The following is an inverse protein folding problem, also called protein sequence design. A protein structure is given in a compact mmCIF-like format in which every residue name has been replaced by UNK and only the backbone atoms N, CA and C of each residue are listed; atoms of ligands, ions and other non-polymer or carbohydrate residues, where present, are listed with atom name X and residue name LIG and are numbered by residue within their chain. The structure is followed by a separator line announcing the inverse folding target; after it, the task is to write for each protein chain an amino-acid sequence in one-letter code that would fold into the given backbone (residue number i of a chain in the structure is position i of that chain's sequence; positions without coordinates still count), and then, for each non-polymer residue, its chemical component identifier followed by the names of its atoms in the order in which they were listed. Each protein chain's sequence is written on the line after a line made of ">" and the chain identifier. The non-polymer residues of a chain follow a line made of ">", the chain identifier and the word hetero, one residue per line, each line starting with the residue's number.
data_IF_567521130322
#
_entry.id   IF_567521130322
#
_cell.length_a   1.000
_cell.length_b   1.000
_cell.length_c   1.000
_cell.angle_alpha   90.00
_cell.angle_beta   90.00
_cell.angle_gamma   90.00
#
_symmetry.space_group_name_H-M   'P 1'
#
loop_
_entity.id
_entity.type
_entity.pdbx_description
1 polymer ?
2 non-polymer ?
3 water ?
#
# COMPACT_ATOMS: atom_id res chain seq x y z
N UNK A 54 -2.54 26.94 -4.67
CA UNK A 54 -3.53 26.11 -3.89
C UNK A 54 -2.85 25.08 -2.99
N UNK A 55 -3.11 25.20 -1.70
CA UNK A 55 -2.60 24.23 -0.77
C UNK A 55 -3.80 23.55 -0.13
N UNK A 56 -3.94 22.23 -0.24
CA UNK A 56 -4.96 21.53 0.51
C UNK A 56 -4.77 21.71 2.00
N UNK A 57 -5.88 22.00 2.66
CA UNK A 57 -5.83 22.29 4.07
C UNK A 57 -5.86 20.99 4.84
N UNK A 58 -6.52 19.98 4.28
CA UNK A 58 -6.52 18.63 4.82
C UNK A 58 -5.56 17.77 4.00
N UNK A 59 -4.52 17.25 4.69
CA UNK A 59 -3.54 16.38 4.07
C UNK A 59 -3.47 15.07 4.85
N UNK A 60 -4.11 14.01 4.30
CA UNK A 60 -4.39 12.79 5.05
C UNK A 60 -3.51 11.63 4.56
N UNK A 61 -2.84 11.02 5.53
CA UNK A 61 -1.98 9.89 5.26
C UNK A 61 -2.76 8.58 5.38
N UNK A 62 -2.96 7.82 4.29
CA UNK A 62 -3.58 6.51 4.41
C UNK A 62 -2.74 5.50 5.23
N UNK A 63 -3.37 4.81 6.20
CA UNK A 63 -2.78 3.63 6.84
C UNK A 63 -3.58 2.36 6.52
N UNK A 64 -3.06 1.55 5.58
CA UNK A 64 -3.66 0.31 5.10
C UNK A 64 -3.20 -0.91 5.90
N UNK A 65 -4.09 -1.55 6.68
CA UNK A 65 -3.69 -2.60 7.60
C UNK A 65 -4.07 -4.01 7.06
N UNK A 66 -4.39 -4.14 5.74
CA UNK A 66 -4.62 -5.43 5.06
C UNK A 66 -3.41 -6.35 5.23
N UNK A 67 -2.29 -5.71 5.58
CA UNK A 67 -1.08 -6.45 5.87
C UNK A 67 0.00 -5.54 6.43
N UNK A 68 1.06 -6.11 6.94
CA UNK A 68 2.19 -5.39 7.54
C UNK A 68 1.70 -4.26 8.43
N UNK A 69 0.90 -4.66 9.39
CA UNK A 69 0.19 -3.76 10.29
C UNK A 69 1.08 -3.57 11.50
N UNK A 70 1.45 -2.32 11.85
CA UNK A 70 2.45 -2.11 12.88
C UNK A 70 1.88 -2.69 14.17
N UNK A 71 2.82 -3.07 15.04
CA UNK A 71 2.50 -3.31 16.43
C UNK A 71 2.12 -2.01 17.11
N UNK A 72 1.19 -2.09 18.08
CA UNK A 72 0.45 -0.91 18.50
C UNK A 72 1.26 0.18 19.20
N UNK A 73 2.29 -0.20 19.91
CA UNK A 73 3.08 0.83 20.60
C UNK A 73 3.85 1.74 19.62
N UNK A 74 3.80 1.46 18.31
CA UNK A 74 4.63 2.22 17.41
C UNK A 74 3.85 3.22 16.59
N UNK A 75 2.59 3.44 16.92
CA UNK A 75 1.85 4.42 16.13
C UNK A 75 2.23 5.83 16.56
N UNK A 76 2.60 6.02 17.83
CA UNK A 76 2.93 7.34 18.30
C UNK A 76 4.07 7.93 17.48
N UNK A 77 5.15 7.16 17.41
CA UNK A 77 6.28 7.52 16.58
C UNK A 77 5.82 7.95 15.19
N UNK A 78 4.99 7.13 14.56
CA UNK A 78 4.60 7.38 13.17
C UNK A 78 3.85 8.68 13.07
N UNK A 79 2.93 8.83 14.03
CA UNK A 79 2.01 9.95 14.07
C UNK A 79 2.74 11.26 14.30
N UNK A 80 3.65 11.28 15.29
CA UNK A 80 4.55 12.41 15.52
C UNK A 80 5.34 12.77 14.26
N UNK A 81 5.77 11.76 13.47
CA UNK A 81 6.48 12.04 12.23
C UNK A 81 5.46 12.66 11.28
N UNK A 82 4.20 12.24 11.41
CA UNK A 82 3.24 12.70 10.42
C UNK A 82 2.96 14.18 10.64
N UNK A 83 3.05 14.63 11.89
CA UNK A 83 2.86 16.03 12.30
C UNK A 83 4.08 16.80 11.80
N UNK A 84 5.25 16.21 11.97
CA UNK A 84 6.49 16.88 11.70
C UNK A 84 6.67 17.12 10.21
N UNK A 85 5.84 16.50 9.36
CA UNK A 85 5.92 16.77 7.94
C UNK A 85 4.69 17.51 7.48
N UNK A 86 3.79 17.84 8.39
CA UNK A 86 2.64 18.67 8.01
C UNK A 86 1.43 17.89 7.48
N UNK A 87 1.15 16.75 8.09
CA UNK A 87 -0.09 16.04 7.84
C UNK A 87 -1.12 16.56 8.82
N UNK A 88 -2.36 16.67 8.38
CA UNK A 88 -3.39 17.13 9.28
C UNK A 88 -4.14 15.95 9.90
N UNK A 89 -3.95 14.77 9.30
CA UNK A 89 -4.80 13.64 9.64
C UNK A 89 -4.40 12.33 8.97
N UNK A 90 -5.16 11.30 9.28
CA UNK A 90 -4.86 9.95 8.83
C UNK A 90 -6.20 9.30 8.49
N UNK A 91 -6.02 8.26 7.70
CA UNK A 91 -7.16 7.52 7.19
C UNK A 91 -6.93 6.08 7.55
N UNK A 92 -7.69 5.48 8.45
CA UNK A 92 -7.29 4.18 8.93
C UNK A 92 -8.18 3.14 8.31
N UNK A 93 -7.59 2.22 7.55
CA UNK A 93 -8.29 1.07 7.05
C UNK A 93 -7.83 -0.17 7.81
N UNK A 94 -8.58 -0.45 8.86
CA UNK A 94 -8.37 -1.54 9.78
C UNK A 94 -8.43 -2.91 9.12
N UNK A 95 -9.27 -3.03 8.06
CA UNK A 95 -9.58 -4.33 7.44
C UNK A 95 -9.88 -5.35 8.54
N UNK A 96 -9.00 -6.37 8.73
CA UNK A 96 -9.27 -7.48 9.60
C UNK A 96 -8.53 -7.29 10.92
N UNK A 97 -8.00 -6.09 11.16
CA UNK A 97 -7.14 -5.93 12.32
C UNK A 97 -7.88 -5.27 13.47
N UNK A 98 -9.13 -4.83 13.22
CA UNK A 98 -9.94 -4.23 14.27
C UNK A 98 -10.43 -5.25 15.29
N UNK A 99 -10.64 -4.86 16.57
CA UNK A 99 -11.24 -5.75 17.57
C UNK A 99 -12.73 -5.97 17.30
N UNK A 100 -13.08 -6.67 16.23
CA UNK A 100 -14.47 -6.91 15.92
C UNK A 100 -15.13 -7.84 16.95
N UNK A 101 -16.46 -7.69 17.10
CA UNK A 101 -17.18 -8.47 18.10
C UNK A 101 -18.51 -8.96 17.55
N UNK A 102 -19.16 -9.82 18.36
CA UNK A 102 -20.36 -10.50 17.92
C UNK A 102 -20.07 -11.40 16.74
N UNK A 103 -20.90 -11.25 15.67
CA UNK A 103 -20.85 -12.08 14.47
C UNK A 103 -19.58 -11.89 13.62
N UNK A 104 -18.81 -10.83 13.90
CA UNK A 104 -17.67 -10.46 13.09
C UNK A 104 -16.39 -10.90 13.78
N UNK A 105 -16.54 -11.39 15.03
CA UNK A 105 -15.40 -11.77 15.86
C UNK A 105 -14.53 -12.81 15.14
N UNK A 106 -15.18 -13.58 14.25
CA UNK A 106 -14.62 -14.81 13.70
C UNK A 106 -13.77 -14.46 12.49
N UNK A 107 -14.10 -13.37 11.82
CA UNK A 107 -13.33 -12.96 10.67
C UNK A 107 -12.25 -11.94 11.03
N UNK A 108 -11.71 -12.05 12.25
CA UNK A 108 -10.61 -11.21 12.71
C UNK A 108 -9.25 -11.83 12.52
N UNK A 109 -8.32 -11.07 11.99
CA UNK A 109 -6.94 -11.49 12.07
C UNK A 109 -6.60 -11.95 13.48
N UNK A 110 -5.82 -13.01 13.51
CA UNK A 110 -5.34 -13.61 14.74
C UNK A 110 -4.47 -12.66 15.54
N UNK A 111 -3.87 -11.66 14.87
CA UNK A 111 -2.94 -10.73 15.51
C UNK A 111 -3.63 -9.37 15.71
N UNK A 112 -4.98 -9.45 15.70
CA UNK A 112 -5.87 -8.31 15.64
C UNK A 112 -5.63 -7.44 16.87
N UNK A 113 -5.85 -6.16 16.71
CA UNK A 113 -5.67 -5.17 17.74
C UNK A 113 -6.78 -5.23 18.80
N UNK A 114 -6.40 -5.09 20.09
CA UNK A 114 -7.37 -5.02 21.17
C UNK A 114 -8.12 -3.70 21.15
N UNK A 115 -9.31 -3.78 21.74
CA UNK A 115 -10.01 -2.59 22.22
C UNK A 115 -9.09 -1.55 22.92
N UNK A 116 -8.25 -1.96 23.87
CA UNK A 116 -7.38 -1.03 24.60
C UNK A 116 -6.38 -0.41 23.64
N UNK A 117 -5.93 -1.19 22.65
CA UNK A 117 -5.05 -0.62 21.63
C UNK A 117 -5.76 0.43 20.78
N UNK A 118 -6.88 0.06 20.19
CA UNK A 118 -7.58 1.01 19.32
C UNK A 118 -7.87 2.33 20.07
N UNK A 119 -8.28 2.26 21.36
CA UNK A 119 -8.67 3.44 22.14
C UNK A 119 -7.41 4.29 22.33
N UNK A 120 -6.23 3.65 22.41
CA UNK A 120 -5.00 4.39 22.68
C UNK A 120 -4.48 4.99 21.37
N UNK A 121 -4.80 4.34 20.28
CA UNK A 121 -4.30 4.82 19.02
C UNK A 121 -5.00 6.12 18.72
N UNK A 122 -6.30 6.16 18.99
CA UNK A 122 -7.10 7.28 18.52
C UNK A 122 -6.87 8.48 19.42
N UNK A 123 -6.60 8.18 20.70
CA UNK A 123 -6.30 9.17 21.75
C UNK A 123 -5.00 9.83 21.37
N UNK A 124 -4.05 8.98 20.91
CA UNK A 124 -2.73 9.50 20.60
C UNK A 124 -2.83 10.38 19.36
N UNK A 125 -3.58 9.91 18.39
CA UNK A 125 -3.90 10.75 17.26
C UNK A 125 -4.50 12.07 17.73
N UNK A 126 -5.53 11.99 18.58
CA UNK A 126 -6.20 13.19 19.02
C UNK A 126 -5.23 14.14 19.72
N UNK A 127 -4.47 13.63 20.70
CA UNK A 127 -3.58 14.48 21.45
C UNK A 127 -2.56 15.16 20.54
N UNK A 128 -2.23 14.59 19.35
CA UNK A 128 -1.21 15.16 18.50
C UNK A 128 -1.88 16.08 17.49
N UNK A 129 -3.17 16.32 17.70
CA UNK A 129 -3.95 17.20 16.82
C UNK A 129 -3.90 16.62 15.41
N UNK A 130 -4.21 15.30 15.30
CA UNK A 130 -4.39 14.62 14.02
C UNK A 130 -5.83 14.11 13.89
N UNK A 131 -6.49 14.60 12.85
CA UNK A 131 -7.80 14.11 12.51
C UNK A 131 -7.72 12.61 12.15
N UNK A 132 -8.79 11.85 12.50
CA UNK A 132 -8.91 10.46 12.10
C UNK A 132 -10.14 10.18 11.24
N UNK A 133 -9.88 9.78 10.00
CA UNK A 133 -11.00 9.32 9.18
C UNK A 133 -10.96 7.82 9.05
N UNK A 134 -11.92 7.04 9.59
CA UNK A 134 -12.01 5.60 9.29
C UNK A 134 -12.33 5.30 7.83
N UNK A 135 -11.72 4.25 7.26
CA UNK A 135 -12.15 3.74 5.97
C UNK A 135 -12.81 2.40 6.20
N UNK A 136 -14.11 2.32 5.88
CA UNK A 136 -14.79 1.03 5.96
C UNK A 136 -15.40 0.66 4.64
N UNK A 137 -15.01 -0.51 4.15
CA UNK A 137 -15.50 -0.91 2.84
C UNK A 137 -16.93 -1.39 3.03
N UNK A 138 -17.82 -0.92 2.16
CA UNK A 138 -19.24 -1.12 2.38
C UNK A 138 -19.90 -1.85 1.22
N UNK A 139 -19.24 -1.99 0.05
CA UNK A 139 -19.81 -2.76 -1.05
C UNK A 139 -18.83 -3.85 -1.48
N UNK A 140 -17.63 -3.40 -1.92
CA UNK A 140 -16.57 -4.26 -2.39
C UNK A 140 -15.31 -4.21 -1.51
N UNK A 141 -14.33 -5.01 -1.94
CA UNK A 141 -13.05 -5.20 -1.27
C UNK A 141 -13.33 -5.76 0.12
N UNK A 142 -14.26 -6.73 0.20
CA UNK A 142 -14.67 -7.31 1.47
C UNK A 142 -14.22 -8.76 1.59
N UNK A 143 -13.20 -9.10 0.80
CA UNK A 143 -12.62 -10.45 0.87
C UNK A 143 -12.39 -10.89 2.32
N UNK A 144 -12.01 -9.96 3.19
CA UNK A 144 -11.59 -10.33 4.52
C UNK A 144 -12.80 -10.78 5.30
N UNK A 145 -13.97 -10.31 4.84
CA UNK A 145 -15.19 -10.65 5.55
C UNK A 145 -15.92 -11.87 4.97
N UNK A 146 -16.07 -11.92 3.64
CA UNK A 146 -16.92 -12.87 2.98
C UNK A 146 -16.21 -14.17 2.53
N UNK A 147 -14.98 -14.43 2.92
CA UNK A 147 -14.21 -15.45 2.26
C UNK A 147 -14.29 -16.75 3.02
N UNK A 148 -14.85 -16.77 4.24
CA UNK A 148 -15.03 -18.04 4.92
C UNK A 148 -16.40 -18.57 4.53
N UNK A 149 -16.82 -19.63 5.21
CA UNK A 149 -18.16 -20.20 5.01
C UNK A 149 -19.21 -19.18 5.45
N UNK A 150 -18.88 -18.47 6.55
CA UNK A 150 -19.81 -17.71 7.36
C UNK A 150 -20.68 -16.76 6.55
N UNK A 151 -20.11 -16.05 5.59
CA UNK A 151 -20.92 -15.06 4.92
C UNK A 151 -20.94 -15.37 3.43
N UNK A 152 -20.63 -16.64 3.13
CA UNK A 152 -20.59 -17.11 1.76
C UNK A 152 -21.88 -16.65 1.10
N UNK A 153 -22.98 -16.75 1.88
CA UNK A 153 -24.33 -16.59 1.33
C UNK A 153 -24.53 -15.15 0.87
N UNK A 154 -23.69 -14.25 1.44
CA UNK A 154 -23.85 -12.81 1.28
C UNK A 154 -23.21 -12.24 0.02
N UNK A 155 -22.40 -13.06 -0.68
CA UNK A 155 -21.60 -12.57 -1.80
C UNK A 155 -22.45 -12.25 -3.03
N UNK A 156 -22.11 -11.21 -3.78
CA UNK A 156 -22.73 -10.92 -5.08
C UNK A 156 -22.68 -12.15 -5.98
N UNK A 157 -21.49 -12.73 -6.12
CA UNK A 157 -21.25 -13.92 -6.90
C UNK A 157 -20.67 -14.96 -5.95
N UNK A 158 -21.22 -16.19 -5.88
CA UNK A 158 -20.83 -17.09 -4.79
C UNK A 158 -19.39 -17.53 -4.86
N UNK A 159 -18.72 -17.27 -5.99
CA UNK A 159 -17.35 -17.68 -6.14
C UNK A 159 -16.39 -16.58 -5.71
N UNK A 160 -16.83 -15.31 -5.79
CA UNK A 160 -16.01 -14.16 -5.53
C UNK A 160 -16.28 -13.66 -4.13
N UNK A 161 -15.27 -13.69 -3.22
CA UNK A 161 -15.36 -13.09 -1.89
C UNK A 161 -15.17 -11.57 -1.84
N UNK A 162 -15.31 -10.92 -2.98
CA UNK A 162 -15.05 -9.51 -3.09
C UNK A 162 -16.23 -8.60 -2.77
N UNK A 163 -17.37 -8.86 -3.35
CA UNK A 163 -18.52 -7.97 -3.26
C UNK A 163 -19.61 -8.65 -2.45
N UNK A 164 -20.49 -7.83 -1.87
CA UNK A 164 -21.67 -8.31 -1.16
C UNK A 164 -22.94 -7.99 -1.98
N UNK A 165 -24.01 -8.82 -1.91
CA UNK A 165 -25.19 -8.55 -2.71
C UNK A 165 -25.90 -7.34 -2.10
N UNK A 166 -25.89 -6.20 -2.83
CA UNK A 166 -26.58 -4.96 -2.43
C UNK A 166 -28.07 -5.28 -2.23
N UNK A 167 -28.65 -6.14 -3.08
CA UNK A 167 -30.08 -6.42 -3.04
C UNK A 167 -30.47 -7.46 -2.02
N UNK A 168 -29.55 -7.95 -1.19
CA UNK A 168 -29.88 -8.92 -0.16
C UNK A 168 -29.74 -8.17 1.14
N UNK A 169 -30.85 -8.00 1.86
CA UNK A 169 -30.92 -7.04 2.94
C UNK A 169 -30.28 -7.67 4.18
N UNK A 170 -30.27 -8.98 4.30
CA UNK A 170 -29.53 -9.54 5.42
C UNK A 170 -28.05 -9.10 5.27
N UNK A 171 -27.61 -8.81 4.04
CA UNK A 171 -26.19 -8.59 3.81
C UNK A 171 -25.90 -7.12 4.09
N UNK A 172 -26.86 -6.30 3.62
CA UNK A 172 -26.77 -4.88 3.84
C UNK A 172 -26.76 -4.69 5.34
N UNK A 173 -27.46 -5.56 6.09
CA UNK A 173 -27.53 -5.46 7.54
C UNK A 173 -26.15 -5.72 8.15
N UNK A 174 -25.38 -6.69 7.62
CA UNK A 174 -24.08 -7.02 8.18
C UNK A 174 -23.14 -5.83 8.03
N UNK A 175 -23.28 -5.17 6.88
CA UNK A 175 -22.47 -4.04 6.50
C UNK A 175 -22.69 -2.90 7.51
N UNK A 176 -23.95 -2.67 7.88
CA UNK A 176 -24.28 -1.52 8.71
C UNK A 176 -23.79 -1.83 10.13
N UNK A 177 -23.83 -3.08 10.55
CA UNK A 177 -23.22 -3.43 11.83
C UNK A 177 -21.71 -3.17 11.85
N UNK A 178 -21.13 -3.21 10.64
CA UNK A 178 -19.70 -3.25 10.57
C UNK A 178 -19.30 -1.79 10.78
N UNK A 179 -19.93 -0.94 9.95
CA UNK A 179 -19.87 0.50 10.16
C UNK A 179 -20.04 0.84 11.64
N UNK A 180 -21.10 0.38 12.31
CA UNK A 180 -21.41 0.85 13.66
C UNK A 180 -20.35 0.37 14.63
N UNK A 181 -19.74 -0.77 14.35
CA UNK A 181 -18.81 -1.35 15.29
C UNK A 181 -17.52 -0.51 15.38
N UNK A 182 -17.24 0.15 14.24
CA UNK A 182 -16.06 0.97 14.02
C UNK A 182 -16.32 2.36 14.58
N UNK A 183 -17.43 2.93 14.14
CA UNK A 183 -17.85 4.26 14.55
C UNK A 183 -18.04 4.30 16.08
N UNK A 184 -18.38 3.19 16.70
CA UNK A 184 -18.36 3.08 18.15
C UNK A 184 -17.09 3.69 18.72
N UNK A 185 -15.97 3.35 18.12
CA UNK A 185 -14.72 3.86 18.64
C UNK A 185 -14.37 5.20 18.05
N UNK A 186 -14.74 5.41 16.78
CA UNK A 186 -14.29 6.58 16.05
C UNK A 186 -15.21 7.80 16.17
N UNK A 187 -16.39 7.60 16.77
CA UNK A 187 -17.42 8.62 16.71
C UNK A 187 -16.95 9.92 17.32
N UNK A 188 -16.14 9.84 18.38
CA UNK A 188 -15.83 11.05 19.11
C UNK A 188 -14.61 11.74 18.55
N UNK A 189 -14.18 11.44 17.32
CA UNK A 189 -12.81 11.71 16.93
C UNK A 189 -12.67 12.14 15.45
N UNK A 190 -13.72 12.50 14.74
CA UNK A 190 -13.45 12.98 13.39
C UNK A 190 -14.69 13.57 12.78
N UNK A 191 -14.60 14.32 11.67
CA UNK A 191 -15.83 14.89 11.14
C UNK A 191 -16.26 14.11 9.88
N UNK A 192 -15.37 13.17 9.48
CA UNK A 192 -15.57 12.44 8.23
C UNK A 192 -15.51 10.91 8.41
N UNK A 193 -16.23 10.19 7.53
CA UNK A 193 -16.11 8.75 7.35
C UNK A 193 -16.03 8.39 5.85
N UNK A 194 -15.12 7.45 5.49
CA UNK A 194 -14.95 6.98 4.14
C UNK A 194 -15.55 5.57 4.07
N UNK A 195 -16.46 5.39 3.07
CA UNK A 195 -17.16 4.12 2.94
C UNK A 195 -16.71 3.23 1.77
N UNK A 196 -15.62 3.55 1.08
CA UNK A 196 -15.15 2.73 -0.01
C UNK A 196 -15.94 3.00 -1.27
N UNK A 197 -16.67 1.97 -1.77
CA UNK A 197 -17.34 1.94 -3.08
C UNK A 197 -16.41 2.28 -4.21
N UNK A 198 -15.20 1.64 -4.19
CA UNK A 198 -14.17 1.73 -5.23
C UNK A 198 -14.09 0.42 -6.02
N UNK A 199 -13.20 0.43 -7.04
CA UNK A 199 -12.86 -0.68 -7.94
C UNK A 199 -13.28 -2.05 -7.37
N UNK A 220 -29.87 -0.93 -12.09
CA UNK A 220 -28.55 -1.54 -11.79
C UNK A 220 -27.57 -0.55 -11.16
N UNK A 221 -27.36 0.64 -11.80
CA UNK A 221 -26.66 1.74 -11.12
C UNK A 221 -27.57 2.29 -10.01
N UNK A 222 -28.89 2.08 -10.12
CA UNK A 222 -29.85 2.50 -9.09
C UNK A 222 -29.68 1.67 -7.82
N UNK A 223 -29.38 0.37 -7.96
CA UNK A 223 -29.22 -0.53 -6.81
C UNK A 223 -27.96 -0.15 -6.03
N UNK A 224 -26.97 0.30 -6.81
CA UNK A 224 -25.71 0.77 -6.26
C UNK A 224 -26.02 2.03 -5.46
N UNK A 225 -26.53 3.05 -6.16
CA UNK A 225 -26.79 4.35 -5.57
C UNK A 225 -27.75 4.23 -4.41
N UNK A 226 -28.70 3.30 -4.43
CA UNK A 226 -29.63 3.22 -3.31
C UNK A 226 -28.90 2.52 -2.15
N UNK A 227 -27.77 1.85 -2.45
CA UNK A 227 -26.96 1.18 -1.42
C UNK A 227 -26.12 2.24 -0.68
N UNK A 228 -25.53 3.13 -1.48
CA UNK A 228 -24.79 4.27 -1.04
C UNK A 228 -25.69 5.19 -0.19
N UNK A 229 -26.79 5.59 -0.79
CA UNK A 229 -27.77 6.41 -0.13
C UNK A 229 -28.00 5.77 1.22
N UNK A 230 -28.46 4.54 1.20
CA UNK A 230 -28.71 3.85 2.43
C UNK A 230 -27.57 4.10 3.44
N UNK A 231 -26.31 3.88 3.02
CA UNK A 231 -25.17 3.77 3.93
C UNK A 231 -24.81 5.13 4.52
N UNK A 232 -24.52 6.08 3.62
CA UNK A 232 -24.51 7.50 3.88
C UNK A 232 -25.47 7.95 5.02
N UNK A 233 -26.79 7.79 4.78
CA UNK A 233 -27.80 8.31 5.71
C UNK A 233 -27.58 7.60 7.02
N UNK A 234 -27.22 6.31 6.99
CA UNK A 234 -27.02 5.64 8.27
C UNK A 234 -25.92 6.36 9.06
N UNK A 235 -24.82 6.72 8.36
CA UNK A 235 -23.68 7.34 9.03
C UNK A 235 -24.01 8.78 9.43
N UNK A 236 -24.46 9.57 8.43
CA UNK A 236 -24.90 10.96 8.60
C UNK A 236 -25.88 11.11 9.78
N UNK A 237 -26.89 10.26 9.83
CA UNK A 237 -27.96 10.36 10.79
C UNK A 237 -27.48 9.97 12.16
N UNK A 238 -26.81 8.82 12.27
CA UNK A 238 -26.57 8.23 13.57
C UNK A 238 -25.33 8.87 14.21
N UNK A 239 -24.41 9.36 13.38
CA UNK A 239 -23.13 9.83 13.89
C UNK A 239 -22.85 11.27 13.47
N UNK A 240 -23.75 11.85 12.68
CA UNK A 240 -23.61 13.24 12.23
C UNK A 240 -22.34 13.56 11.47
N UNK A 241 -21.82 12.64 10.63
CA UNK A 241 -20.59 12.87 9.89
C UNK A 241 -20.88 12.85 8.42
N UNK A 242 -19.86 13.33 7.70
CA UNK A 242 -19.92 13.50 6.27
C UNK A 242 -19.27 12.29 5.63
N UNK A 243 -19.90 11.83 4.56
CA UNK A 243 -19.41 10.60 3.98
C UNK A 243 -18.55 10.90 2.76
N UNK A 244 -17.35 10.31 2.75
CA UNK A 244 -16.48 10.25 1.59
C UNK A 244 -16.54 8.87 0.93
N UNK A 245 -16.53 8.83 -0.40
CA UNK A 245 -16.42 7.56 -1.09
C UNK A 245 -15.45 7.72 -2.26
N UNK A 246 -15.00 6.59 -2.86
CA UNK A 246 -14.16 6.66 -4.06
C UNK A 246 -14.97 7.03 -5.29
N UNK A 247 -14.39 7.85 -6.18
CA UNK A 247 -15.15 8.50 -7.24
C UNK A 247 -15.64 7.61 -8.39
N UNK A 248 -14.86 6.57 -8.74
CA UNK A 248 -15.11 5.69 -9.89
C UNK A 248 -16.56 5.20 -9.99
N UNK A 249 -17.24 5.02 -8.85
CA UNK A 249 -18.62 4.54 -8.84
C UNK A 249 -19.60 5.53 -9.50
N UNK A 250 -19.24 6.82 -9.65
CA UNK A 250 -20.20 7.87 -10.05
C UNK A 250 -19.70 8.76 -11.18
N UNK A 251 -18.42 8.68 -11.57
CA UNK A 251 -17.82 9.52 -12.60
C UNK A 251 -18.52 9.40 -13.96
N UNK A 252 -19.15 8.23 -14.15
CA UNK A 252 -19.84 7.89 -15.39
C UNK A 252 -21.28 8.39 -15.40
N UNK A 253 -21.96 8.35 -14.24
CA UNK A 253 -23.41 8.43 -14.14
C UNK A 253 -23.94 9.77 -14.64
N UNK A 254 -25.18 9.75 -15.14
CA UNK A 254 -25.84 10.95 -15.64
C UNK A 254 -25.99 11.89 -14.45
N UNK A 255 -25.69 13.17 -14.64
CA UNK A 255 -25.96 14.16 -13.62
C UNK A 255 -27.37 13.94 -13.05
N UNK A 256 -28.29 13.49 -13.91
CA UNK A 256 -29.67 13.26 -13.54
C UNK A 256 -29.77 12.32 -12.33
N UNK A 257 -29.21 11.10 -12.45
CA UNK A 257 -29.31 10.08 -11.43
C UNK A 257 -28.73 10.57 -10.09
N UNK A 258 -27.65 11.38 -10.19
CA UNK A 258 -27.02 11.93 -9.01
C UNK A 258 -28.03 12.77 -8.24
N UNK A 259 -28.81 13.57 -8.98
CA UNK A 259 -29.79 14.43 -8.33
C UNK A 259 -30.93 13.63 -7.74
N UNK A 260 -31.39 12.65 -8.52
CA UNK A 260 -32.44 11.76 -8.07
C UNK A 260 -32.08 11.20 -6.71
N UNK A 261 -30.78 11.03 -6.44
CA UNK A 261 -30.42 10.48 -5.15
C UNK A 261 -29.75 11.52 -4.27
N UNK A 262 -29.97 12.79 -4.58
CA UNK A 262 -29.55 13.90 -3.73
C UNK A 262 -28.14 13.64 -3.19
N UNK A 263 -27.23 13.38 -4.14
CA UNK A 263 -25.88 12.99 -3.77
C UNK A 263 -25.12 14.26 -3.40
N UNK A 264 -25.61 15.40 -3.83
CA UNK A 264 -24.93 16.66 -3.55
C UNK A 264 -24.94 16.87 -2.06
N UNK A 265 -25.98 16.26 -1.41
CA UNK A 265 -26.19 16.37 0.03
C UNK A 265 -25.74 15.11 0.75
N UNK A 266 -25.20 14.12 0.07
CA UNK A 266 -24.89 12.92 0.84
C UNK A 266 -23.39 12.61 0.96
N UNK A 267 -22.64 12.73 -0.16
CA UNK A 267 -21.30 12.13 -0.24
C UNK A 267 -20.28 13.08 -0.83
N UNK A 268 -19.05 12.88 -0.40
CA UNK A 268 -17.94 13.64 -0.94
C UNK A 268 -17.09 12.67 -1.76
N UNK A 269 -17.09 12.83 -3.09
CA UNK A 269 -16.32 11.95 -3.93
C UNK A 269 -14.84 12.28 -3.75
N UNK A 270 -14.11 11.18 -3.59
CA UNK A 270 -12.67 11.18 -3.56
C UNK A 270 -12.20 10.62 -4.89
N UNK A 271 -11.60 11.50 -5.68
CA UNK A 271 -11.05 11.09 -6.95
C UNK A 271 -9.59 10.63 -6.77
N UNK A 272 -9.32 9.40 -7.17
CA UNK A 272 -8.00 8.82 -7.01
C UNK A 272 -7.32 8.59 -8.36
N UNK A 273 -6.01 8.92 -8.37
CA UNK A 273 -5.18 8.69 -9.52
C UNK A 273 -3.73 8.74 -9.08
N UNK A 274 -3.11 7.58 -9.30
CA UNK A 274 -1.76 7.31 -8.82
C UNK A 274 -0.74 7.41 -9.97
N UNK A 275 -1.20 7.83 -11.16
CA UNK A 275 -0.31 8.00 -12.32
C UNK A 275 0.67 9.17 -12.17
N UNK A 276 1.74 9.12 -12.92
CA UNK A 276 2.77 10.14 -12.94
C UNK A 276 2.30 11.39 -13.69
N UNK A 277 1.76 11.24 -14.90
CA UNK A 277 1.10 12.34 -15.58
C UNK A 277 -0.37 11.99 -15.60
N UNK A 278 -1.14 12.76 -14.82
CA UNK A 278 -2.58 12.66 -14.74
C UNK A 278 -3.18 13.30 -15.95
N UNK A 279 -2.48 14.32 -16.48
CA UNK A 279 -2.95 15.05 -17.64
C UNK A 279 -3.11 14.07 -18.80
N UNK A 280 -2.25 13.04 -18.82
CA UNK A 280 -2.38 11.93 -19.75
C UNK A 280 -3.60 11.03 -19.46
N UNK A 281 -3.90 10.72 -18.19
CA UNK A 281 -4.90 9.70 -17.89
C UNK A 281 -6.30 10.31 -17.66
N UNK A 282 -6.40 11.55 -17.14
CA UNK A 282 -7.68 12.10 -16.69
C UNK A 282 -8.51 12.60 -17.86
N UNK A 283 -9.82 12.27 -17.95
CA UNK A 283 -10.69 12.78 -19.02
C UNK A 283 -10.73 14.29 -18.91
N UNK A 284 -11.40 14.99 -19.83
CA UNK A 284 -11.30 16.43 -19.74
C UNK A 284 -12.67 16.96 -19.34
N UNK A 285 -12.61 18.02 -18.53
CA UNK A 285 -13.74 18.47 -17.73
C UNK A 285 -14.30 17.36 -16.82
N UNK A 286 -13.40 16.48 -16.35
CA UNK A 286 -13.75 15.57 -15.27
C UNK A 286 -14.16 16.41 -14.05
N UNK A 287 -13.42 17.51 -13.83
CA UNK A 287 -13.66 18.47 -12.76
C UNK A 287 -14.97 19.22 -13.00
N UNK A 288 -15.18 19.62 -14.26
CA UNK A 288 -16.40 20.27 -14.69
C UNK A 288 -17.59 19.32 -14.51
N UNK A 289 -17.36 18.03 -14.78
CA UNK A 289 -18.40 17.03 -14.59
C UNK A 289 -18.86 17.05 -13.14
N UNK A 290 -17.90 16.92 -12.23
CA UNK A 290 -18.17 16.67 -10.83
C UNK A 290 -18.67 17.92 -10.10
N UNK A 291 -18.16 19.10 -10.47
CA UNK A 291 -18.57 20.34 -9.82
C UNK A 291 -20.02 20.61 -10.15
N UNK A 292 -20.51 20.06 -11.27
CA UNK A 292 -21.89 20.20 -11.67
C UNK A 292 -22.76 19.19 -10.96
N UNK A 293 -22.20 18.45 -9.99
CA UNK A 293 -22.95 17.36 -9.36
C UNK A 293 -22.87 17.46 -7.85
N UNK A 294 -21.66 17.82 -7.36
CA UNK A 294 -21.39 17.89 -5.94
C UNK A 294 -20.63 19.18 -5.57
N UNK A 295 -20.87 19.67 -4.34
CA UNK A 295 -20.18 20.85 -3.82
C UNK A 295 -18.81 20.57 -3.23
N UNK A 296 -18.62 19.34 -2.71
CA UNK A 296 -17.39 18.96 -2.01
C UNK A 296 -16.64 17.86 -2.77
N UNK A 297 -15.33 18.01 -2.86
CA UNK A 297 -14.49 17.09 -3.62
C UNK A 297 -13.18 16.93 -2.86
N UNK A 298 -12.68 15.70 -2.85
CA UNK A 298 -11.36 15.36 -2.34
C UNK A 298 -10.49 14.79 -3.47
N UNK A 299 -9.19 14.67 -3.21
CA UNK A 299 -8.30 14.06 -4.18
C UNK A 299 -7.42 13.01 -3.51
N UNK A 300 -6.86 12.10 -4.32
CA UNK A 300 -6.14 11.01 -3.71
C UNK A 300 -4.91 10.64 -4.53
N UNK A 301 -3.73 10.83 -3.92
CA UNK A 301 -2.47 10.58 -4.59
C UNK A 301 -1.92 9.27 -4.04
N UNK A 302 -0.69 8.85 -4.39
CA UNK A 302 -0.16 7.70 -3.68
C UNK A 302 1.25 7.96 -3.19
N UNK A 303 1.59 7.49 -1.99
CA UNK A 303 3.00 7.47 -1.65
C UNK A 303 3.65 6.07 -1.70
N UNK A 304 2.83 5.02 -1.65
CA UNK A 304 3.29 3.65 -1.73
C UNK A 304 2.08 2.79 -2.13
N UNK A 305 2.30 1.56 -2.62
CA UNK A 305 1.24 0.65 -3.02
C UNK A 305 0.60 0.98 -4.37
N UNK A 306 1.36 1.63 -5.26
CA UNK A 306 0.89 1.86 -6.63
C UNK A 306 2.01 1.97 -7.66
N UNK A 307 3.20 1.39 -7.41
CA UNK A 307 4.18 1.20 -8.49
C UNK A 307 3.87 -0.13 -9.20
N UNK A 308 4.08 -1.19 -8.44
CA UNK A 308 3.85 -2.54 -8.87
C UNK A 308 3.41 -3.33 -7.65
N UNK A 309 2.62 -4.39 -7.84
CA UNK A 309 2.19 -5.18 -6.69
C UNK A 309 3.35 -5.74 -5.89
N UNK A 310 4.44 -6.06 -6.60
CA UNK A 310 5.61 -6.66 -6.00
C UNK A 310 6.71 -5.64 -5.74
N UNK A 311 6.33 -4.37 -5.66
CA UNK A 311 7.25 -3.29 -5.32
C UNK A 311 7.57 -3.39 -3.84
N UNK A 312 8.82 -3.66 -3.48
CA UNK A 312 9.17 -3.81 -2.09
C UNK A 312 10.13 -2.75 -1.58
N UNK A 313 10.58 -1.80 -2.45
CA UNK A 313 11.63 -0.86 -2.08
C UNK A 313 11.12 0.53 -2.42
N UNK A 314 11.93 1.55 -2.05
CA UNK A 314 11.57 2.95 -2.23
C UNK A 314 11.89 3.47 -3.64
N UNK A 315 10.87 3.84 -4.41
CA UNK A 315 11.01 4.52 -5.69
C UNK A 315 10.30 5.87 -5.59
N UNK A 316 10.99 6.89 -5.05
CA UNK A 316 10.45 8.22 -4.81
C UNK A 316 10.12 8.95 -6.12
N UNK A 317 10.94 8.76 -7.16
CA UNK A 317 10.84 9.47 -8.45
C UNK A 317 9.39 9.33 -8.97
N UNK A 318 8.84 8.10 -8.88
CA UNK A 318 7.51 7.75 -9.32
C UNK A 318 6.45 8.53 -8.53
N UNK A 319 6.44 8.38 -7.21
CA UNK A 319 5.35 9.00 -6.49
C UNK A 319 5.42 10.52 -6.65
N UNK A 320 6.65 11.07 -6.75
CA UNK A 320 6.86 12.50 -6.81
C UNK A 320 6.18 13.06 -8.06
N UNK A 321 6.34 12.42 -9.21
CA UNK A 321 5.61 12.80 -10.42
C UNK A 321 4.11 12.88 -10.21
N UNK A 322 3.55 12.02 -9.36
CA UNK A 322 2.12 11.96 -9.09
C UNK A 322 1.72 13.23 -8.32
N UNK A 323 2.53 13.56 -7.33
CA UNK A 323 2.31 14.75 -6.53
C UNK A 323 2.44 16.07 -7.30
N UNK A 324 3.41 16.21 -8.23
CA UNK A 324 3.55 17.44 -9.01
C UNK A 324 2.36 17.52 -9.94
N UNK A 325 2.06 16.36 -10.53
CA UNK A 325 0.94 16.28 -11.44
C UNK A 325 -0.37 16.57 -10.70
N UNK A 326 -0.43 16.34 -9.38
CA UNK A 326 -1.66 16.60 -8.62
C UNK A 326 -1.74 18.10 -8.30
N UNK A 327 -0.64 18.73 -7.94
CA UNK A 327 -0.70 20.15 -7.68
C UNK A 327 -1.41 20.89 -8.82
N UNK A 328 -1.01 20.60 -10.06
CA UNK A 328 -1.53 21.35 -11.19
C UNK A 328 -3.04 21.13 -11.22
N UNK A 329 -3.48 19.88 -11.01
CA UNK A 329 -4.89 19.50 -11.08
C UNK A 329 -5.73 20.24 -10.03
N UNK A 330 -5.26 20.26 -8.79
CA UNK A 330 -5.98 20.91 -7.69
C UNK A 330 -6.10 22.43 -7.93
N UNK A 331 -5.02 23.02 -8.50
CA UNK A 331 -4.95 24.43 -8.82
C UNK A 331 -5.89 24.79 -9.96
N UNK A 332 -6.59 23.79 -10.51
CA UNK A 332 -7.58 24.06 -11.54
C UNK A 332 -8.96 23.68 -11.03
N UNK A 333 -9.00 22.92 -9.93
CA UNK A 333 -10.24 22.30 -9.50
C UNK A 333 -10.70 22.88 -8.17
N UNK A 334 -9.78 23.58 -7.49
CA UNK A 334 -10.06 24.16 -6.21
C UNK A 334 -11.31 25.03 -6.29
N UNK A 335 -11.46 25.78 -7.39
CA UNK A 335 -12.39 26.89 -7.44
C UNK A 335 -13.80 26.51 -7.88
N UNK A 336 -14.03 25.31 -8.42
CA UNK A 336 -15.34 24.91 -8.96
C UNK A 336 -16.15 24.15 -7.91
N UNK A 337 -15.58 24.08 -6.73
CA UNK A 337 -16.23 23.32 -5.70
C UNK A 337 -16.54 24.27 -4.55
N UNK A 338 -17.66 24.05 -3.87
CA UNK A 338 -17.85 24.72 -2.61
C UNK A 338 -16.58 24.61 -1.79
N UNK A 339 -15.92 23.44 -1.87
CA UNK A 339 -14.62 23.27 -1.24
C UNK A 339 -13.96 21.98 -1.74
N UNK A 340 -12.74 22.10 -2.33
CA UNK A 340 -11.80 21.01 -2.49
C UNK A 340 -11.22 20.70 -1.11
N UNK A 341 -11.63 19.60 -0.48
CA UNK A 341 -11.42 19.48 0.95
C UNK A 341 -9.96 19.14 1.27
N UNK A 342 -9.32 18.41 0.40
CA UNK A 342 -7.94 18.03 0.70
C UNK A 342 -7.50 16.91 -0.22
N UNK A 343 -6.34 16.34 0.12
CA UNK A 343 -5.80 15.22 -0.63
C UNK A 343 -5.43 14.09 0.33
N UNK A 344 -5.81 12.88 -0.09
CA UNK A 344 -5.47 11.67 0.65
C UNK A 344 -4.29 10.96 -0.03
N UNK A 345 -3.21 10.85 0.74
CA UNK A 345 -1.98 10.23 0.35
C UNK A 345 -2.16 8.77 0.60
N UNK A 346 -2.50 8.05 -0.45
CA UNK A 346 -2.78 6.63 -0.33
C UNK A 346 -1.48 5.89 -0.05
N UNK A 347 -1.54 4.78 0.68
CA UNK A 347 -0.41 3.93 1.05
C UNK A 347 -0.70 2.42 1.15
N UNK A 348 -1.25 1.85 0.07
CA UNK A 348 -1.64 0.45 0.01
C UNK A 348 -0.49 -0.44 0.49
N UNK A 349 -0.84 -1.59 1.12
CA UNK A 349 0.10 -2.51 1.72
C UNK A 349 0.00 -3.80 0.92
N UNK A 350 -1.18 -4.06 0.32
CA UNK A 350 -1.37 -5.01 -0.76
C UNK A 350 -2.29 -4.35 -1.80
N UNK A 351 -2.09 -4.65 -3.08
CA UNK A 351 -3.05 -4.30 -4.12
C UNK A 351 -4.46 -4.79 -3.83
N UNK A 352 -4.63 -5.86 -3.04
CA UNK A 352 -5.93 -6.30 -2.58
C UNK A 352 -5.57 -7.28 -1.47
N UNK A 353 -6.58 -7.64 -0.67
CA UNK A 353 -6.53 -8.66 0.38
C UNK A 353 -5.67 -9.86 -0.02
N UNK A 354 -5.83 -10.34 -1.26
CA UNK A 354 -5.26 -11.63 -1.67
C UNK A 354 -3.89 -11.46 -2.30
N UNK A 355 -3.61 -10.24 -2.77
CA UNK A 355 -2.31 -9.92 -3.33
C UNK A 355 -1.21 -9.96 -2.26
N UNK A 356 0.01 -9.99 -2.75
CA UNK A 356 1.20 -9.96 -1.90
C UNK A 356 1.34 -8.58 -1.27
N UNK A 357 2.26 -8.57 -0.31
CA UNK A 357 2.66 -7.35 0.35
C UNK A 357 3.47 -6.47 -0.57
N UNK A 358 3.02 -5.24 -0.81
CA UNK A 358 3.87 -4.26 -1.46
C UNK A 358 4.72 -3.58 -0.38
N UNK A 359 5.08 -2.33 -0.64
CA UNK A 359 6.07 -1.58 0.14
C UNK A 359 5.57 -1.32 1.54
N UNK A 360 6.39 -1.70 2.52
CA UNK A 360 6.06 -1.46 3.93
C UNK A 360 6.05 0.04 4.21
N UNK A 361 5.31 0.45 5.26
CA UNK A 361 5.25 1.87 5.62
C UNK A 361 6.65 2.48 5.84
N UNK A 362 7.56 1.85 6.59
CA UNK A 362 8.89 2.41 6.75
C UNK A 362 9.55 2.69 5.42
N UNK A 363 9.26 1.86 4.44
CA UNK A 363 9.90 2.01 3.14
C UNK A 363 9.31 3.22 2.43
N UNK A 364 8.08 3.55 2.79
CA UNK A 364 7.36 4.63 2.12
C UNK A 364 7.58 5.97 2.77
N UNK A 365 8.31 6.00 3.90
CA UNK A 365 8.47 7.26 4.61
C UNK A 365 9.16 8.33 3.75
N UNK A 366 10.31 8.04 3.09
CA UNK A 366 10.90 8.97 2.14
C UNK A 366 9.95 9.51 1.09
N UNK A 367 9.17 8.63 0.48
CA UNK A 367 8.18 9.08 -0.47
C UNK A 367 7.20 10.02 0.23
N UNK A 368 6.80 9.61 1.44
CA UNK A 368 5.70 10.29 2.06
C UNK A 368 6.21 11.62 2.59
N UNK A 369 7.49 11.64 3.00
CA UNK A 369 8.02 12.88 3.52
C UNK A 369 8.08 13.91 2.40
N UNK A 370 8.62 13.51 1.25
CA UNK A 370 8.89 14.45 0.20
C UNK A 370 7.60 14.92 -0.42
N UNK A 371 6.58 14.08 -0.37
CA UNK A 371 5.37 14.41 -1.12
C UNK A 371 4.47 15.31 -0.27
N UNK A 372 4.53 15.17 1.07
CA UNK A 372 3.81 16.10 1.93
C UNK A 372 4.40 17.51 1.80
N UNK A 373 5.71 17.68 2.08
CA UNK A 373 6.37 18.96 1.88
C UNK A 373 6.10 19.55 0.49
N UNK A 374 6.00 18.70 -0.55
CA UNK A 374 5.85 19.17 -1.92
C UNK A 374 4.46 19.75 -2.16
N UNK A 375 3.46 19.27 -1.42
CA UNK A 375 2.11 19.74 -1.60
C UNK A 375 1.89 20.97 -0.73
N UNK A 376 2.66 21.12 0.32
CA UNK A 376 2.49 22.26 1.18
C UNK A 376 3.31 23.44 0.68
N UNK A 377 4.37 23.16 -0.11
CA UNK A 377 5.21 24.18 -0.69
C UNK A 377 4.75 24.56 -2.10
N UNK A 378 3.84 23.73 -2.65
CA UNK A 378 3.14 24.04 -3.87
C UNK A 378 3.96 23.66 -5.09
N UNK A 379 5.12 23.06 -4.86
CA UNK A 379 5.98 22.62 -5.96
C UNK A 379 7.23 21.93 -5.38
N UNK A 380 8.00 21.27 -6.24
CA UNK A 380 9.21 20.62 -5.79
C UNK A 380 10.44 21.41 -6.24
N UNK A 381 11.40 21.66 -5.35
CA UNK A 381 12.60 22.38 -5.71
C UNK A 381 13.66 21.94 -4.72
N UNK A 382 14.92 22.35 -4.95
CA UNK A 382 16.03 21.88 -4.14
C UNK A 382 15.86 22.30 -2.67
N UNK A 383 14.94 23.22 -2.42
CA UNK A 383 14.55 23.59 -1.08
C UNK A 383 13.78 22.45 -0.38
N UNK A 384 12.75 21.96 -1.07
CA UNK A 384 11.96 20.81 -0.63
C UNK A 384 12.87 19.62 -0.35
N UNK A 385 13.63 19.22 -1.37
CA UNK A 385 14.58 18.12 -1.20
C UNK A 385 15.27 18.24 0.15
N UNK A 386 15.72 19.45 0.48
CA UNK A 386 16.66 19.61 1.58
C UNK A 386 15.93 19.59 2.92
N UNK A 387 14.71 20.15 3.00
CA UNK A 387 14.06 20.07 4.31
C UNK A 387 13.75 18.59 4.51
N UNK A 388 13.27 17.96 3.43
CA UNK A 388 13.00 16.53 3.47
C UNK A 388 14.10 15.77 4.21
N UNK A 389 15.34 15.89 3.73
CA UNK A 389 16.47 15.16 4.30
C UNK A 389 16.71 15.46 5.79
N UNK A 390 16.67 16.71 6.20
CA UNK A 390 17.02 17.02 7.58
C UNK A 390 15.88 16.57 8.52
N UNK A 391 14.68 16.41 7.97
CA UNK A 391 13.58 15.79 8.74
C UNK A 391 13.83 14.29 8.92
N UNK A 392 14.41 13.64 7.90
CA UNK A 392 14.75 12.22 8.01
C UNK A 392 16.07 12.00 8.74
N UNK A 393 16.77 13.13 9.07
CA UNK A 393 18.08 13.20 9.67
C UNK A 393 19.06 12.34 8.89
N UNK A 394 18.95 12.43 7.55
CA UNK A 394 19.83 11.68 6.69
C UNK A 394 21.13 12.44 6.66
N UNK A 395 22.14 11.85 6.05
CA UNK A 395 23.38 12.58 6.00
C UNK A 395 23.34 13.55 4.82
N UNK A 396 23.53 14.83 5.19
CA UNK A 396 23.62 16.04 4.37
C UNK A 396 24.35 15.78 3.07
N UNK A 397 24.12 16.69 2.10
CA UNK A 397 24.26 16.36 0.70
C UNK A 397 23.05 15.54 0.27
N UNK A 398 23.31 14.34 -0.29
CA UNK A 398 22.28 13.35 -0.54
C UNK A 398 21.16 13.94 -1.41
N UNK A 399 20.45 13.04 -2.10
CA UNK A 399 19.27 13.38 -2.87
C UNK A 399 18.14 12.43 -2.43
N UNK A 400 16.97 12.96 -2.09
CA UNK A 400 15.77 12.20 -1.72
C UNK A 400 15.35 11.24 -2.83
N UNK A 401 15.62 11.64 -4.10
CA UNK A 401 15.41 10.79 -5.26
C UNK A 401 16.50 9.75 -5.50
N UNK A 402 17.68 9.89 -4.94
CA UNK A 402 18.72 8.89 -5.12
C UNK A 402 18.96 8.21 -3.78
N UNK A 403 20.18 7.75 -3.51
CA UNK A 403 20.42 7.00 -2.30
C UNK A 403 20.50 7.92 -1.09
N UNK A 404 20.10 7.38 0.06
CA UNK A 404 20.10 8.10 1.32
C UNK A 404 20.78 7.23 2.36
N UNK A 405 21.53 7.83 3.30
CA UNK A 405 22.36 7.07 4.22
C UNK A 405 22.24 7.70 5.59
N UNK A 406 22.25 6.84 6.61
CA UNK A 406 22.13 7.31 7.98
C UNK A 406 20.87 8.13 8.26
N UNK A 407 19.76 7.83 7.58
CA UNK A 407 18.51 8.49 7.96
C UNK A 407 18.13 7.95 9.32
N UNK A 408 17.35 8.74 10.10
CA UNK A 408 16.81 8.31 11.39
C UNK A 408 15.33 8.67 11.43
N UNK A 409 14.46 7.79 10.94
CA UNK A 409 13.03 7.94 11.14
C UNK A 409 12.43 6.62 11.58
N UNK A 410 11.14 6.55 11.97
CA UNK A 410 10.56 5.30 12.42
C UNK A 410 10.66 4.30 11.27
N UNK A 411 11.28 3.14 11.60
CA UNK A 411 11.51 2.06 10.65
C UNK A 411 12.73 2.23 9.76
N UNK A 412 13.51 3.24 10.06
CA UNK A 412 14.67 3.58 9.26
C UNK A 412 15.63 2.38 9.15
N UNK A 413 15.82 1.58 10.17
CA UNK A 413 16.62 0.38 9.98
C UNK A 413 16.03 -0.56 8.90
N UNK A 414 14.72 -0.77 8.96
CA UNK A 414 14.06 -1.62 8.01
C UNK A 414 14.26 -1.03 6.60
N UNK A 415 14.07 0.28 6.47
CA UNK A 415 14.39 0.93 5.19
C UNK A 415 15.80 0.58 4.71
N UNK A 416 16.79 0.87 5.55
CA UNK A 416 18.21 0.68 5.22
C UNK A 416 18.41 -0.73 4.68
N UNK A 417 18.01 -1.70 5.49
CA UNK A 417 18.19 -3.09 5.11
C UNK A 417 17.43 -3.51 3.85
N UNK A 418 16.25 -2.92 3.56
CA UNK A 418 15.45 -3.43 2.47
C UNK A 418 16.01 -2.79 1.22
N UNK A 419 16.66 -1.66 1.40
CA UNK A 419 17.22 -0.94 0.26
C UNK A 419 18.46 -1.67 -0.22
N UNK A 420 19.33 -2.11 0.72
CA UNK A 420 20.40 -3.08 0.46
C UNK A 420 19.95 -4.34 -0.31
N UNK A 421 18.81 -4.94 0.12
CA UNK A 421 18.17 -6.06 -0.56
C UNK A 421 17.89 -5.71 -2.02
N UNK A 422 17.35 -4.52 -2.21
CA UNK A 422 17.11 -4.09 -3.58
C UNK A 422 18.40 -4.13 -4.41
N UNK A 423 19.51 -3.72 -3.82
CA UNK A 423 20.76 -3.56 -4.54
C UNK A 423 21.43 -4.91 -4.84
N UNK A 424 21.45 -5.75 -3.80
CA UNK A 424 22.04 -7.07 -3.88
C UNK A 424 21.29 -7.88 -4.94
N UNK A 425 19.99 -7.74 -4.95
CA UNK A 425 19.19 -8.52 -5.86
C UNK A 425 19.45 -8.09 -7.28
N UNK A 426 19.75 -6.80 -7.51
CA UNK A 426 20.06 -6.30 -8.87
C UNK A 426 21.38 -6.85 -9.39
N UNK A 427 22.32 -6.99 -8.46
CA UNK A 427 23.60 -7.61 -8.77
C UNK A 427 23.42 -9.08 -9.13
N UNK A 428 22.72 -9.80 -8.27
CA UNK A 428 22.46 -11.19 -8.52
C UNK A 428 21.76 -11.42 -9.86
N UNK A 429 20.84 -10.57 -10.26
CA UNK A 429 20.12 -10.76 -11.52
C UNK A 429 21.05 -10.44 -12.69
N UNK A 430 21.96 -9.49 -12.47
CA UNK A 430 22.93 -9.11 -13.51
C UNK A 430 23.91 -10.27 -13.74
N UNK A 431 24.30 -10.98 -12.64
CA UNK A 431 25.17 -12.14 -12.70
C UNK A 431 24.47 -13.31 -13.33
N UNK A 432 23.24 -13.55 -12.98
CA UNK A 432 22.52 -14.60 -13.67
C UNK A 432 22.25 -14.27 -15.14
N UNK A 433 22.44 -13.01 -15.59
CA UNK A 433 22.22 -12.68 -17.01
C UNK A 433 23.51 -12.59 -17.87
N UNK A 434 24.71 -12.63 -17.28
CA UNK A 434 25.99 -12.55 -17.99
C UNK A 434 26.35 -13.82 -18.75
N UNK A 435 27.47 -13.79 -19.49
CA UNK A 435 27.75 -14.83 -20.48
C UNK A 435 27.99 -16.19 -19.80
N UNK A 436 28.64 -16.12 -18.63
CA UNK A 436 29.06 -17.27 -17.86
C UNK A 436 27.90 -18.12 -17.42
N UNK A 437 26.91 -17.49 -16.80
CA UNK A 437 25.83 -18.31 -16.27
C UNK A 437 24.92 -18.75 -17.41
N UNK A 438 24.70 -17.82 -18.34
CA UNK A 438 23.88 -17.99 -19.50
C UNK A 438 24.40 -19.15 -20.34
N UNK A 439 25.71 -19.11 -20.66
CA UNK A 439 26.32 -20.10 -21.55
C UNK A 439 26.58 -21.45 -20.89
N UNK A 440 27.03 -21.44 -19.61
CA UNK A 440 27.54 -22.65 -19.01
C UNK A 440 26.87 -23.11 -17.73
N UNK A 441 25.81 -22.41 -17.29
CA UNK A 441 25.03 -22.95 -16.20
C UNK A 441 23.59 -23.06 -16.65
N UNK A 442 23.39 -23.37 -17.91
CA UNK A 442 22.08 -23.66 -18.47
C UNK A 442 21.38 -24.81 -17.75
N UNK A 443 20.17 -25.09 -18.23
CA UNK A 443 19.42 -26.25 -17.78
C UNK A 443 20.07 -27.60 -18.11
N UNK A 444 20.80 -27.74 -19.22
CA UNK A 444 21.44 -29.00 -19.59
C UNK A 444 22.64 -29.19 -18.68
N UNK A 445 23.28 -28.09 -18.32
CA UNK A 445 24.41 -28.16 -17.42
C UNK A 445 23.94 -28.65 -16.05
N UNK A 446 22.80 -28.08 -15.61
CA UNK A 446 22.24 -28.39 -14.33
C UNK A 446 21.68 -29.80 -14.30
N UNK A 447 21.12 -30.28 -15.40
CA UNK A 447 20.38 -31.54 -15.36
C UNK A 447 21.28 -32.70 -15.81
N UNK A 448 22.32 -32.42 -16.62
CA UNK A 448 23.14 -33.48 -17.15
C UNK A 448 24.56 -33.26 -16.67
N UNK A 449 24.70 -32.51 -15.58
CA UNK A 449 25.97 -32.17 -14.95
C UNK A 449 27.04 -32.03 -16.06
N UNK A 450 26.81 -31.24 -17.12
CA UNK A 450 27.64 -31.25 -18.32
C UNK A 450 27.99 -29.82 -18.73
N UNK A 451 29.12 -29.35 -18.25
CA UNK A 451 29.58 -28.02 -18.54
C UNK A 451 31.09 -27.94 -18.28
N UNK A 452 31.71 -26.73 -18.34
CA UNK A 452 33.16 -26.55 -18.28
C UNK A 452 33.54 -26.23 -16.86
N UNK A 453 34.21 -27.16 -16.19
CA UNK A 453 34.84 -26.88 -14.90
C UNK A 453 35.45 -25.49 -14.83
N UNK A 454 36.02 -25.03 -15.92
CA UNK A 454 36.77 -23.81 -15.83
C UNK A 454 35.82 -22.65 -15.59
N UNK A 455 34.60 -22.82 -16.11
CA UNK A 455 33.64 -21.73 -16.02
C UNK A 455 33.04 -21.72 -14.62
N UNK A 456 32.88 -22.89 -14.06
CA UNK A 456 32.50 -23.05 -12.69
C UNK A 456 33.45 -22.26 -11.79
N UNK A 457 34.76 -22.46 -11.92
CA UNK A 457 35.74 -21.81 -11.07
C UNK A 457 35.51 -20.30 -10.98
N UNK A 458 34.77 -19.70 -11.93
CA UNK A 458 34.55 -18.25 -11.99
C UNK A 458 33.15 -17.90 -11.50
N UNK A 459 32.33 -18.91 -11.35
CA UNK A 459 30.96 -18.68 -11.02
C UNK A 459 30.76 -19.03 -9.57
N UNK A 460 31.17 -20.25 -9.20
CA UNK A 460 30.94 -20.78 -7.88
C UNK A 460 31.37 -19.79 -6.77
N UNK A 461 32.50 -19.10 -6.89
CA UNK A 461 32.86 -18.06 -5.92
C UNK A 461 31.86 -16.90 -5.81
N UNK A 462 31.35 -16.45 -6.95
CA UNK A 462 30.36 -15.40 -6.95
C UNK A 462 29.00 -15.88 -6.42
N UNK A 463 28.60 -17.08 -6.77
CA UNK A 463 27.41 -17.60 -6.17
C UNK A 463 27.52 -17.68 -4.64
N UNK A 464 28.66 -18.18 -4.14
CA UNK A 464 28.81 -18.38 -2.70
C UNK A 464 28.80 -17.02 -1.98
N UNK A 465 29.46 -15.98 -2.52
CA UNK A 465 29.46 -14.71 -1.80
C UNK A 465 28.01 -14.18 -1.65
N UNK A 466 27.35 -14.02 -2.81
CA UNK A 466 26.02 -13.45 -2.87
C UNK A 466 25.03 -14.24 -2.04
N UNK A 467 25.11 -15.56 -2.15
CA UNK A 467 24.35 -16.39 -1.26
C UNK A 467 24.63 -16.03 0.19
N UNK A 468 25.89 -15.92 0.64
CA UNK A 468 26.09 -15.71 2.08
C UNK A 468 25.64 -14.29 2.41
N UNK A 469 25.82 -13.31 1.52
CA UNK A 469 25.38 -11.98 1.90
C UNK A 469 23.85 -11.96 2.05
N UNK A 470 23.12 -12.64 1.14
CA UNK A 470 21.67 -12.65 1.22
C UNK A 470 21.22 -13.39 2.47
N UNK A 471 22.01 -14.35 2.97
CA UNK A 471 21.62 -14.96 4.23
C UNK A 471 21.70 -13.96 5.36
N UNK A 472 22.70 -13.08 5.36
CA UNK A 472 22.86 -12.14 6.45
C UNK A 472 21.84 -11.00 6.35
N UNK A 473 21.54 -10.59 5.13
CA UNK A 473 20.46 -9.65 4.92
C UNK A 473 19.13 -10.17 5.49
N UNK A 474 18.86 -11.46 5.29
CA UNK A 474 17.60 -12.01 5.77
C UNK A 474 17.54 -11.89 7.30
N UNK A 475 18.63 -12.27 7.98
CA UNK A 475 18.73 -12.13 9.42
C UNK A 475 18.47 -10.69 9.85
N UNK A 476 19.17 -9.78 9.23
CA UNK A 476 19.10 -8.39 9.69
C UNK A 476 17.69 -7.87 9.55
N UNK A 477 17.03 -8.21 8.42
CA UNK A 477 15.72 -7.65 8.08
C UNK A 477 14.67 -8.24 9.02
N UNK A 478 14.81 -9.53 9.29
CA UNK A 478 13.96 -10.18 10.27
C UNK A 478 14.03 -9.50 11.64
N UNK A 479 15.23 -9.10 12.06
CA UNK A 479 15.42 -8.48 13.36
C UNK A 479 14.81 -7.09 13.40
N UNK A 480 15.19 -6.29 12.39
CA UNK A 480 14.66 -4.94 12.20
C UNK A 480 13.13 -4.94 12.15
N UNK A 481 12.58 -5.80 11.29
CA UNK A 481 11.15 -5.81 11.03
C UNK A 481 10.39 -6.36 12.23
N UNK A 482 11.00 -7.34 12.96
CA UNK A 482 10.36 -7.92 14.16
C UNK A 482 10.15 -6.95 15.33
N UNK A 483 10.95 -5.90 15.52
CA UNK A 483 10.60 -4.84 16.47
C UNK A 483 9.32 -4.09 16.11
N UNK A 484 8.95 -4.01 14.81
CA UNK A 484 7.79 -3.20 14.44
C UNK A 484 6.63 -4.07 13.92
N UNK A 485 6.90 -5.27 13.40
CA UNK A 485 5.81 -5.99 12.77
C UNK A 485 5.65 -7.35 13.40
N UNK A 486 4.46 -7.95 13.18
CA UNK A 486 4.17 -9.32 13.58
C UNK A 486 4.82 -10.34 12.66
N UNK A 487 5.09 -11.53 13.20
CA UNK A 487 5.86 -12.57 12.52
C UNK A 487 5.31 -12.86 11.14
N UNK A 488 4.01 -13.09 11.05
CA UNK A 488 3.47 -13.48 9.78
C UNK A 488 3.96 -12.55 8.66
N UNK A 489 3.86 -11.24 8.92
CA UNK A 489 4.29 -10.21 7.99
C UNK A 489 5.78 -10.33 7.60
N UNK A 490 6.66 -10.64 8.55
CA UNK A 490 8.08 -10.81 8.25
C UNK A 490 8.29 -12.08 7.44
N UNK A 491 7.67 -13.16 7.92
CA UNK A 491 7.70 -14.44 7.25
C UNK A 491 7.16 -14.31 5.83
N UNK A 492 6.17 -13.47 5.66
CA UNK A 492 5.63 -13.33 4.31
C UNK A 492 6.62 -12.61 3.41
N UNK A 493 7.23 -11.53 3.93
CA UNK A 493 8.19 -10.69 3.22
C UNK A 493 9.38 -11.55 2.77
N UNK A 494 9.96 -12.28 3.71
CA UNK A 494 11.13 -13.11 3.47
C UNK A 494 10.75 -14.18 2.43
N UNK A 495 9.64 -14.86 2.69
CA UNK A 495 9.16 -15.91 1.81
C UNK A 495 9.00 -15.39 0.37
N UNK A 496 8.70 -14.10 0.18
CA UNK A 496 8.35 -13.57 -1.11
C UNK A 496 9.59 -13.01 -1.77
N UNK A 497 10.37 -12.25 -1.02
CA UNK A 497 11.30 -11.35 -1.67
C UNK A 497 12.76 -11.67 -1.40
N UNK A 498 13.04 -12.65 -0.52
CA UNK A 498 14.41 -12.89 -0.08
C UNK A 498 14.76 -14.35 -0.32
N UNK A 499 14.00 -15.25 0.32
CA UNK A 499 14.30 -16.68 0.36
C UNK A 499 14.38 -17.34 -1.02
N UNK A 500 13.51 -17.01 -2.01
CA UNK A 500 13.51 -17.75 -3.26
C UNK A 500 14.90 -17.61 -3.87
N UNK A 501 15.57 -16.52 -3.52
CA UNK A 501 16.85 -16.26 -4.14
C UNK A 501 17.92 -17.10 -3.45
N UNK A 502 17.84 -17.19 -2.13
CA UNK A 502 18.82 -18.01 -1.44
C UNK A 502 18.70 -19.43 -1.99
N UNK A 503 17.45 -19.93 -2.01
CA UNK A 503 17.18 -21.25 -2.54
C UNK A 503 17.73 -21.43 -3.95
N UNK A 504 17.49 -20.44 -4.81
CA UNK A 504 17.97 -20.51 -6.19
C UNK A 504 19.49 -20.43 -6.31
N UNK A 505 20.15 -19.59 -5.50
CA UNK A 505 21.59 -19.57 -5.46
C UNK A 505 22.14 -20.90 -4.95
N UNK A 506 21.59 -21.39 -3.86
CA UNK A 506 22.01 -22.68 -3.34
C UNK A 506 21.88 -23.79 -4.38
N UNK A 507 20.76 -23.93 -5.11
CA UNK A 507 20.62 -25.02 -6.08
C UNK A 507 21.62 -24.86 -7.26
N UNK A 508 22.00 -23.63 -7.60
CA UNK A 508 23.00 -23.45 -8.64
C UNK A 508 24.38 -23.79 -8.06
N UNK A 509 24.65 -23.34 -6.83
CA UNK A 509 25.91 -23.61 -6.19
C UNK A 509 26.14 -25.11 -6.07
N UNK A 510 25.08 -25.92 -5.94
CA UNK A 510 25.23 -27.37 -5.75
C UNK A 510 25.67 -28.05 -7.03
N UNK A 511 24.96 -27.71 -8.13
CA UNK A 511 25.25 -28.26 -9.45
C UNK A 511 26.53 -27.70 -10.04
N UNK A 512 26.85 -26.43 -9.83
CA UNK A 512 28.09 -25.90 -10.34
C UNK A 512 29.29 -26.50 -9.61
N UNK A 513 29.08 -26.85 -8.34
CA UNK A 513 30.12 -27.47 -7.56
C UNK A 513 30.30 -28.90 -8.04
N UNK A 514 29.20 -29.58 -8.34
CA UNK A 514 29.29 -30.94 -8.85
C UNK A 514 30.01 -31.01 -10.19
N UNK A 515 29.79 -30.01 -11.05
CA UNK A 515 30.40 -29.99 -12.36
C UNK A 515 31.86 -29.64 -12.18
N UNK A 516 32.15 -28.78 -11.20
CA UNK A 516 33.52 -28.36 -10.98
C UNK A 516 34.34 -29.55 -10.56
N UNK A 517 33.65 -30.62 -10.10
CA UNK A 517 34.31 -31.80 -9.55
C UNK A 517 34.38 -32.93 -10.57
N UNK A 518 33.85 -32.69 -11.77
CA UNK A 518 33.86 -33.68 -12.81
C UNK A 518 35.14 -33.45 -13.60
N UNK A 519 35.68 -34.50 -14.14
CA UNK A 519 36.93 -34.34 -14.87
C UNK A 519 36.79 -35.11 -16.18
N UNK A 520 35.72 -35.90 -16.30
CA UNK A 520 35.49 -36.83 -17.39
C UNK A 520 34.08 -36.69 -17.94
N UNK A 521 33.93 -36.35 -19.24
CA UNK A 521 32.62 -36.06 -19.83
C UNK A 521 32.32 -36.97 -21.04
N UNK A 522 31.03 -37.21 -21.33
CA UNK A 522 30.67 -38.14 -22.40
C UNK A 522 30.76 -37.45 -23.76
N UNK A 523 31.07 -38.27 -24.77
CA UNK A 523 31.10 -37.80 -26.14
C UNK A 523 29.68 -37.54 -26.56
N UNK A 524 29.56 -36.58 -27.48
CA UNK A 524 28.22 -36.29 -27.99
C UNK A 524 27.85 -37.32 -29.06
N UNK A 525 26.56 -37.63 -29.29
CA UNK A 525 25.41 -37.04 -28.58
C UNK A 525 25.03 -37.81 -27.31
N UNK A 526 24.51 -37.13 -26.29
CA UNK A 526 24.00 -37.82 -25.11
C UNK A 526 22.52 -37.55 -24.96
N UNK A 527 21.68 -38.57 -24.67
CA UNK A 527 20.23 -38.40 -24.58
C UNK A 527 19.77 -37.25 -23.71
N UNK A 528 18.73 -36.56 -24.20
CA UNK A 528 18.21 -35.35 -23.62
C UNK A 528 16.68 -35.49 -23.62
N UNK A 529 16.04 -35.35 -22.44
CA UNK A 529 14.68 -34.85 -22.36
C UNK A 529 14.28 -34.67 -20.89
X LIG B 1 -27.11 -8.41 -6.57
#
# INVERSE_FOLDING_TARGET
>A
HEGVFQRGAAMRKRTVYGQVDEKSSPTSTSTDLTMKTTTTYSQNLKEPPPSNVFIPKRRIVHLDLKGAAPKPQHFRAFFEYFVRIGATGILIEWEDMFPYEGRLSDLRNGDAYSADDVRMILSTADQLRLEVIPLVQTIGHLEWLLKTHKFYSFRENPRNPQSVCVSNAEAVDLVLHLVDQVMAFHKDYGQFVHIGADEVYQYGECSRCVARMNKENLRREDLLLRHIVNVSKHVKTKYGKNVLMWHDMIANIDASLAEKYDLKNLVEPVLWNYAEDLEAFLPMGIWETFSAMVPYMWGSSAFKGADSPTRYHSNVKHYLENHISWIKQMSTASEKFREFRGLIFTGWQRYDHFAVLCEFLPIGIPSLTVNMLTIRNGRFDASVNDQAISIMQCVTGSDVKGDLYGCRFPGSDIYHHVQLLHEKKGEIEKLLLQQSVQGWLSNIAIDYNMSSPWYMNLIVPDLMTYKNQMIELSLNIRQAMLEMFYENAVDEFLFTYVDPVINHLQRLLDRATAIQRRDEFPVRPFPIKRTIDTTRAVDHHHHHH
>B hetero
1 ZN ZN
#
